data_IF_439004623642
#
_entry.id   IF_439004623642
#
_cell.length_a   1.000
_cell.length_b   1.000
_cell.length_c   1.000
_cell.angle_alpha   90.00
_cell.angle_beta   90.00
_cell.angle_gamma   90.00
#
_symmetry.space_group_name_H-M   'P 1'
#
loop_
_entity.id
_entity.type
_entity.pdbx_description
1 polymer ?
#
# COMPACT_ATOMS: atom_id res chain seq x y z
N UNK A 1 12.67 64.62 -56.01
CA UNK A 1 10.77 64.10 -55.94
C UNK A 1 11.35 62.66 -55.17
N UNK A 2 10.55 62.45 -54.44
CA UNK A 2 10.44 61.00 -53.58
C UNK A 2 11.60 59.74 -53.27
N UNK A 3 11.72 59.28 -51.71
CA UNK A 3 10.64 59.63 -50.54
C UNK A 3 11.41 58.11 -50.10
N UNK A 4 11.42 58.22 -48.48
CA UNK A 4 11.98 57.68 -47.43
C UNK A 4 11.54 56.11 -47.90
N UNK A 5 12.35 55.00 -47.76
CA UNK A 5 11.55 53.77 -47.87
C UNK A 5 11.31 53.38 -46.29
N UNK A 6 10.45 52.85 -45.78
CA UNK A 6 10.35 52.34 -44.84
C UNK A 6 10.62 51.00 -44.21
N UNK A 7 11.52 51.12 -43.44
CA UNK A 7 12.22 49.40 -42.89
C UNK A 7 10.78 49.19 -42.00
N UNK A 8 10.22 47.61 -42.41
CA UNK A 8 8.98 47.14 -41.27
C UNK A 8 9.66 45.92 -40.34
N UNK A 9 10.53 46.69 -39.35
CA UNK A 9 10.65 45.85 -38.53
C UNK A 9 9.47 44.04 -38.17
N UNK A 10 9.93 43.19 -38.98
CA UNK A 10 8.88 41.87 -38.35
C UNK A 10 9.43 41.48 -37.41
N UNK A 11 8.64 41.81 -35.97
CA UNK A 11 8.50 40.83 -34.93
C UNK A 11 8.44 39.01 -35.51
N UNK A 12 9.32 38.45 -35.00
CA UNK A 12 9.04 36.67 -34.96
C UNK A 12 7.87 37.00 -33.46
N UNK A 13 6.82 36.28 -33.64
CA UNK A 13 5.76 35.75 -32.74
C UNK A 13 6.49 34.81 -32.44
N UNK A 14 7.02 34.71 -30.95
CA UNK A 14 7.21 34.14 -30.26
C UNK A 14 5.96 32.99 -29.43
N UNK A 15 5.49 31.94 -30.21
CA UNK A 15 4.47 30.82 -29.32
C UNK A 15 5.48 30.62 -28.40
N UNK A 16 4.96 30.97 -27.00
CA UNK A 16 4.98 30.02 -25.82
C UNK A 16 3.79 29.42 -25.90
N UNK A 17 4.47 27.98 -26.01
CA UNK A 17 3.94 26.67 -25.92
C UNK A 17 3.55 26.45 -24.87
N UNK A 18 2.94 26.66 -23.91
CA UNK A 18 3.07 26.28 -22.27
C UNK A 18 2.30 24.54 -22.81
N UNK A 19 3.68 23.35 -22.93
CA UNK A 19 3.16 22.48 -22.73
C UNK A 19 3.74 22.03 -21.17
N UNK A 20 2.03 22.13 -20.63
CA UNK A 20 1.17 21.37 -19.39
C UNK A 20 1.16 19.99 -19.43
N UNK A 21 2.59 19.35 -19.47
CA UNK A 21 2.37 18.14 -19.53
C UNK A 21 2.05 17.53 -17.98
N UNK A 22 1.17 17.52 -17.98
CA UNK A 22 0.17 16.53 -16.59
C UNK A 22 0.63 15.29 -16.66
N UNK A 23 1.73 15.51 -15.50
CA UNK A 23 2.60 13.96 -14.91
C UNK A 23 1.19 13.27 -14.94
N UNK A 24 1.52 11.79 -15.49
CA UNK A 24 0.11 10.80 -14.92
C UNK A 24 0.58 10.36 -13.50
N UNK A 25 -0.61 10.58 -12.85
CA UNK A 25 -0.71 9.82 -11.81
C UNK A 25 0.19 8.40 -11.50
N UNK A 26 1.62 8.00 -11.04
CA UNK A 26 1.35 6.79 -10.81
C UNK A 26 0.31 6.12 -10.69
N UNK A 27 -0.32 4.90 -11.49
CA UNK A 27 -1.13 4.20 -11.24
C UNK A 27 -0.62 3.28 -10.57
N UNK A 28 -1.26 3.30 -9.61
CA UNK A 28 -0.93 1.44 -8.59
C UNK A 28 -0.73 -0.09 -9.55
N UNK A 29 0.23 -0.25 -9.76
CA UNK A 29 0.02 -1.42 -10.59
C UNK A 29 -0.70 -2.58 -10.62
N UNK A 30 -1.82 -2.53 -11.77
CA UNK A 30 -2.68 -3.39 -11.85
C UNK A 30 -3.07 -4.65 -11.30
N UNK A 31 -3.55 -4.97 -10.21
CA UNK A 31 -3.78 -6.66 -9.83
C UNK A 31 -3.43 -7.65 -10.98
N UNK A 32 -2.55 -8.66 -10.62
CA UNK A 32 -2.61 -9.80 -11.52
C UNK A 32 -4.11 -10.86 -12.06
N UNK A 33 -4.36 -10.68 -13.28
CA UNK A 33 -5.68 -11.16 -13.66
C UNK A 33 -5.39 -12.65 -14.41
N UNK A 34 -4.20 -12.91 -14.12
CA UNK A 34 -4.12 -14.59 -14.72
C UNK A 34 -2.99 -15.23 -13.62
N UNK A 35 -3.02 -16.44 -13.59
CA UNK A 35 -1.55 -16.94 -13.04
C UNK A 35 -1.16 -17.25 -14.52
N UNK A 36 0.64 -16.94 -14.01
CA UNK A 36 1.88 -17.05 -15.26
C UNK A 36 1.72 -18.48 -15.07
N UNK A 37 1.93 -18.97 -16.58
CA UNK A 37 2.41 -20.58 -17.04
C UNK A 37 2.72 -21.03 -16.71
N UNK A 38 2.78 -22.66 -16.02
CA UNK A 38 2.97 -23.30 -15.31
C UNK A 38 3.57 -23.42 -13.70
N UNK A 39 2.37 -21.91 -13.23
CA UNK A 39 3.00 -21.43 -11.86
C UNK A 39 1.84 -22.31 -10.66
N UNK A 40 1.64 -22.82 -9.54
CA UNK A 40 0.34 -22.87 -8.97
C UNK A 40 -0.37 -21.78 -8.64
N UNK A 41 -2.04 -21.98 -9.06
CA UNK A 41 -3.21 -21.15 -8.50
C UNK A 41 -2.79 -20.65 -7.33
N UNK A 42 -2.67 -21.12 -6.42
CA UNK A 42 -2.64 -20.90 -4.52
C UNK A 42 -1.60 -19.69 -4.29
N UNK A 43 -0.66 -19.65 -5.43
CA UNK A 43 0.40 -18.81 -5.71
C UNK A 43 0.36 -16.87 -5.31
N UNK A 44 -0.74 -16.98 -6.12
CA UNK A 44 -1.47 -15.40 -6.65
C UNK A 44 -2.41 -15.49 -6.37
N UNK A 45 -2.57 -14.31 -5.65
CA UNK A 45 -3.85 -13.54 -5.68
C UNK A 45 -4.61 -12.77 -6.61
N UNK A 46 -5.22 -13.61 -7.33
CA UNK A 46 -6.61 -13.54 -8.58
C UNK A 46 -7.51 -12.81 -8.10
N UNK A 47 -7.88 -11.97 -7.94
CA UNK A 47 -9.59 -11.40 -7.66
C UNK A 47 -10.88 -12.69 -8.42
N UNK A 48 -11.95 -13.33 -7.05
CA UNK A 48 -12.39 -13.87 -7.96
C UNK A 48 -13.29 -12.88 -8.99
N UNK A 49 -14.02 -13.91 -10.01
CA UNK A 49 -14.66 -13.11 -10.71
C UNK A 49 -16.33 -12.77 -10.33
N UNK A 50 -16.77 -13.76 -9.22
CA UNK A 50 -17.78 -13.16 -7.98
C UNK A 50 -17.99 -12.45 -7.31
N UNK A 51 -17.72 -11.20 -7.16
CA UNK A 51 -17.78 -10.10 -5.68
C UNK A 51 -18.97 -9.43 -5.53
N UNK A 52 -19.05 -9.52 -3.72
CA UNK A 52 -20.51 -8.46 -4.11
C UNK A 52 -19.48 -6.93 -4.07
N UNK A 53 -20.68 -6.49 -4.42
CA UNK A 53 -20.07 -4.84 -4.45
C UNK A 53 -18.74 -4.14 -3.49
N UNK A 54 -17.94 -3.24 -4.35
CA UNK A 54 -17.24 -3.20 -2.67
C UNK A 54 -17.63 -2.54 -1.62
N UNK A 55 -17.81 -2.44 -0.48
CA UNK A 55 -18.43 -1.55 0.70
C UNK A 55 -17.61 0.13 0.36
N UNK A 56 -17.95 1.16 0.00
CA UNK A 56 -16.94 2.44 0.20
C UNK A 56 -17.86 3.24 1.01
N UNK A 57 -16.82 3.78 1.91
CA UNK A 57 -16.85 5.10 2.62
C UNK A 57 -17.62 6.27 2.10
N UNK A 58 -18.42 7.00 2.59
CA UNK A 58 -18.49 8.28 1.89
C UNK A 58 -18.82 9.32 3.26
N UNK A 59 -18.90 10.23 2.50
CA UNK A 59 -18.42 11.69 3.76
C UNK A 59 -17.83 11.69 4.62
N UNK A 60 -17.56 12.21 5.41
CA UNK A 60 -16.48 12.68 6.71
C UNK A 60 -16.56 10.95 7.19
N UNK A 61 -15.46 10.74 7.36
CA UNK A 61 -14.97 9.69 7.95
C UNK A 61 -14.39 9.70 9.69
N UNK A 62 -14.48 9.23 10.81
CA UNK A 62 -13.69 9.72 11.62
C UNK A 62 -13.78 8.40 11.59
N UNK A 63 -12.13 7.62 12.91
CA UNK A 63 -11.87 6.55 13.78
C UNK A 63 -11.84 6.73 14.86
N UNK A 64 -12.11 5.88 15.79
CA UNK A 64 -12.92 6.03 17.38
C UNK A 64 -11.29 5.93 17.63
N UNK A 65 -10.69 7.24 19.03
CA UNK A 65 -9.66 7.31 19.49
C UNK A 65 -8.95 8.21 18.66
N UNK A 66 -9.12 8.52 17.86
CA UNK A 66 -8.68 9.73 16.39
C UNK A 66 -9.03 10.99 16.94
N UNK A 67 -8.41 12.05 17.09
CA UNK A 67 -8.77 13.59 16.84
C UNK A 67 -8.69 13.73 15.07
N UNK A 68 -8.24 12.93 14.52
CA UNK A 68 -8.77 13.80 12.93
C UNK A 68 -9.71 13.19 12.36
N UNK A 69 -10.51 13.83 11.33
CA UNK A 69 -11.63 13.72 10.15
C UNK A 69 -10.98 13.90 8.96
N UNK A 70 -11.26 12.53 8.09
CA UNK A 70 -10.87 12.68 6.95
C UNK A 70 -12.33 12.64 5.89
N UNK A 71 -12.68 13.42 5.24
CA UNK A 71 -13.21 13.03 3.99
C UNK A 71 -12.76 12.00 3.12
N UNK A 72 -13.86 11.00 1.99
CA UNK A 72 -13.68 9.71 1.47
C UNK A 72 -12.69 9.93 0.59
N UNK A 73 -12.23 11.47 -0.33
CA UNK A 73 -11.30 11.05 -1.03
C UNK A 73 -9.86 11.09 -0.58
N UNK A 74 -9.65 12.19 0.97
CA UNK A 74 -9.03 12.18 1.36
C UNK A 74 -8.15 10.51 1.99
N UNK A 75 -9.01 9.96 2.79
CA UNK A 75 -8.92 8.54 2.96
C UNK A 75 -8.18 7.72 1.33
N UNK A 76 -8.93 7.58 0.82
CA UNK A 76 -8.33 7.28 -0.75
C UNK A 76 -7.02 7.61 -1.39
N UNK A 77 -6.56 8.72 -0.64
CA UNK A 77 -5.31 9.36 -1.16
C UNK A 77 -4.22 8.52 -1.35
N UNK A 78 -3.32 8.49 -2.89
CA UNK A 78 -2.09 7.80 -2.90
C UNK A 78 -0.74 8.79 -2.86
N UNK A 79 -1.05 9.56 -2.55
CA UNK A 79 0.10 10.95 -2.38
C UNK A 79 0.15 11.85 -1.17
N UNK A 80 -0.97 11.57 -0.51
CA UNK A 80 -1.42 12.11 0.91
C UNK A 80 -2.69 11.29 1.93
N UNK A 81 -1.69 9.85 2.15
CA UNK A 81 -2.65 9.27 2.90
C UNK A 81 -2.75 9.62 4.16
N UNK A 82 -3.98 9.15 4.54
CA UNK A 82 -4.44 9.75 5.76
C UNK A 82 -3.08 9.18 7.55
N UNK A 83 -3.33 9.95 8.19
CA UNK A 83 -2.66 10.16 9.14
C UNK A 83 -3.53 9.92 10.59
N UNK A 84 -4.24 8.61 10.52
CA UNK A 84 -5.47 8.84 12.04
C UNK A 84 -4.54 9.04 13.40
N UNK A 85 -3.40 8.97 13.46
CA UNK A 85 -2.72 8.68 14.80
C UNK A 85 -1.75 9.18 15.10
N UNK A 86 -1.24 10.92 14.47
CA UNK A 86 0.25 11.55 14.33
C UNK A 86 0.89 11.29 15.86
N UNK A 87 0.08 10.85 16.74
CA UNK A 87 0.80 10.68 18.31
C UNK A 87 1.50 9.67 18.61
N UNK A 88 1.24 8.53 18.09
CA UNK A 88 1.13 7.06 18.18
C UNK A 88 3.06 6.91 17.42
N UNK A 89 3.41 7.84 16.41
CA UNK A 89 4.05 7.60 15.73
C UNK A 89 5.25 9.03 15.76
N UNK A 90 6.98 8.62 15.34
CA UNK A 90 7.34 9.68 15.57
C UNK A 90 7.05 10.76 14.42
N UNK A 91 7.73 11.78 14.04
CA UNK A 91 6.66 13.17 13.05
C UNK A 91 7.82 12.51 11.49
N UNK A 92 6.38 11.86 10.46
CA UNK A 92 6.35 11.29 9.47
C UNK A 92 7.38 12.29 8.53
N UNK A 93 8.34 11.73 7.74
CA UNK A 93 9.10 12.94 6.71
C UNK A 93 8.12 12.33 5.51
N UNK A 94 8.47 13.42 4.61
CA UNK A 94 7.81 14.09 3.01
C UNK A 94 7.44 12.62 2.26
N UNK A 95 8.85 11.60 2.24
CA UNK A 95 9.00 10.79 1.39
C UNK A 95 7.63 9.51 2.18
N UNK A 96 7.07 9.25 3.47
CA UNK A 96 6.47 8.78 4.37
C UNK A 96 4.87 9.32 4.07
N UNK A 97 4.60 10.39 4.33
CA UNK A 97 3.47 10.98 4.26
C UNK A 97 2.49 11.67 2.76
N UNK A 98 3.55 11.80 2.01
CA UNK A 98 3.21 12.26 1.07
C UNK A 98 3.61 13.45 0.15
N UNK A 99 3.11 14.69 0.97
CA UNK A 99 3.01 16.45 0.55
C UNK A 99 4.68 16.61 -0.39
N UNK A 100 4.67 16.55 -1.53
CA UNK A 100 6.23 16.58 -2.28
C UNK A 100 7.01 15.54 -2.64
N UNK A 101 6.29 14.40 -2.09
CA UNK A 101 7.13 13.23 -2.36
C UNK A 101 6.95 13.04 -3.85
N UNK A 102 7.69 12.38 -4.24
CA UNK A 102 7.60 11.93 -5.81
C UNK A 102 6.32 10.99 -5.93
N UNK A 103 6.21 11.31 -7.19
CA UNK A 103 4.45 10.91 -7.20
C UNK A 103 4.26 9.04 -7.41
N UNK A 104 4.30 8.51 -6.55
CA UNK A 104 3.76 6.56 -6.73
C UNK A 104 5.10 6.34 -5.66
N UNK A 105 5.50 7.06 -4.62
CA UNK A 105 6.69 6.46 -4.52
C UNK A 105 6.35 7.03 -2.41
N UNK A 106 4.82 7.16 -2.40
CA UNK A 106 4.39 7.42 -1.19
C UNK A 106 4.67 5.91 -0.33
N UNK A 107 6.01 6.16 0.71
CA UNK A 107 5.65 4.80 1.89
C UNK A 107 4.26 4.48 2.67
N UNK A 108 3.91 5.10 3.10
CA UNK A 108 2.89 5.33 4.38
C UNK A 108 1.36 4.63 3.19
N UNK A 109 1.88 4.84 1.93
CA UNK A 109 0.46 4.93 1.15
C UNK A 109 0.35 3.23 0.98
N UNK A 110 1.75 2.30 0.88
CA UNK A 110 0.83 0.86 1.34
C UNK A 110 1.66 0.22 2.56
N UNK A 111 2.70 0.58 3.25
CA UNK A 111 2.67 0.43 4.44
C UNK A 111 2.45 0.78 5.31
N UNK A 112 1.11 1.89 5.70
CA UNK A 112 0.57 2.60 6.13
C UNK A 112 1.84 3.93 7.37
N UNK A 113 1.28 4.33 7.99
CA UNK A 113 2.02 5.51 8.79
C UNK A 113 2.83 4.70 10.12
N UNK A 114 1.58 3.38 10.50
CA UNK A 114 2.36 3.03 11.60
C UNK A 114 3.57 1.84 11.17
N UNK A 115 3.42 1.59 9.23
CA UNK A 115 4.44 0.17 9.03
C UNK A 115 4.10 -0.99 8.91
N UNK A 116 3.11 -1.32 9.67
CA UNK A 116 2.20 -2.86 9.74
C UNK A 116 1.66 -3.04 8.24
N UNK A 117 1.64 -2.33 7.39
CA UNK A 117 0.83 -2.37 6.33
C UNK A 117 -0.30 -3.42 6.21
N UNK A 118 -0.46 -3.70 5.40
CA UNK A 118 -1.86 -5.00 4.77
C UNK A 118 -1.14 -5.78 4.26
N UNK A 119 -1.28 -7.38 4.14
CA UNK A 119 -0.69 -8.30 3.96
C UNK A 119 -0.64 -8.50 2.48
N UNK A 120 -0.45 -7.73 1.61
CA UNK A 120 -0.48 -7.28 0.03
C UNK A 120 0.84 -6.31 0.40
N UNK A 121 1.11 -5.77 1.57
CA UNK A 121 2.54 -5.02 1.23
C UNK A 121 3.51 -5.62 3.29
N UNK A 122 5.02 -5.47 2.77
CA UNK A 122 5.57 -5.67 4.05
C UNK A 122 5.35 -5.12 5.55
N UNK A 123 5.05 -5.56 6.70
CA UNK A 123 5.92 -5.28 7.42
C UNK A 123 6.89 -4.50 7.90
N UNK A 124 6.86 -3.43 7.95
CA UNK A 124 8.41 -2.70 8.18
C UNK A 124 8.61 -1.88 9.33
N UNK A 125 7.72 -2.34 10.36
CA UNK A 125 7.63 -1.39 11.64
C UNK A 125 8.87 -2.10 12.75
N UNK A 126 9.41 -0.89 13.01
CA UNK A 126 10.81 -1.60 13.79
C UNK A 126 11.74 -2.27 13.24
N UNK A 127 11.66 -2.23 11.78
CA UNK A 127 12.57 -3.39 11.45
C UNK A 127 14.33 -2.38 11.08
N UNK A 128 15.72 -2.79 11.71
CA UNK A 128 16.70 -2.17 11.59
C UNK A 128 16.41 -1.20 10.03
N UNK A 129 16.69 0.20 10.38
CA UNK A 129 17.18 1.41 9.21
C UNK A 129 18.20 0.51 8.13
N UNK A 130 19.13 0.57 8.40
CA UNK A 130 20.17 -0.73 7.73
C UNK A 130 19.95 -1.50 6.74
N UNK A 131 18.50 -2.08 7.48
CA UNK A 131 18.03 -3.31 6.36
C UNK A 131 17.29 -2.91 5.85
N UNK A 132 16.04 -1.85 6.33
CA UNK A 132 15.22 -1.00 5.22
C UNK A 132 16.31 -0.16 4.01
N UNK A 133 17.49 0.24 3.99
CA UNK A 133 18.54 1.12 3.22
C UNK A 133 18.71 -0.13 2.21
N UNK A 134 19.40 -1.66 2.91
CA UNK A 134 19.79 -2.54 2.04
C UNK A 134 18.52 -3.22 1.41
N UNK A 135 17.36 -3.33 1.78
CA UNK A 135 16.14 -3.58 0.71
C UNK A 135 15.59 -2.98 -0.46
N UNK A 136 16.01 -1.85 -0.50
CA UNK A 136 15.60 -0.65 -1.52
C UNK A 136 16.94 -0.67 -2.39
N UNK A 137 18.04 -0.69 -1.82
CA UNK A 137 19.39 -1.09 -2.43
C UNK A 137 19.37 -2.16 -3.83
N UNK A 138 18.77 -3.42 -3.16
CA UNK A 138 18.58 -4.68 -3.49
C UNK A 138 18.07 -4.50 -4.35
N UNK A 139 16.58 -3.82 -4.35
CA UNK A 139 15.19 -3.75 -5.26
C UNK A 139 15.74 -2.52 -6.54
N UNK A 140 16.37 -1.89 -6.10
CA UNK A 140 17.36 -0.68 -7.53
C UNK A 140 18.15 -1.15 -8.33
N UNK A 141 18.90 -2.46 -7.77
CA UNK A 141 19.66 -2.97 -8.27
C UNK A 141 19.37 -4.28 -9.26
N UNK A 142 18.07 -4.55 -8.85
CA UNK A 142 17.46 -5.87 -9.45
C UNK A 142 17.89 -7.26 -8.67
N UNK A 143 19.13 -7.17 -7.88
CA UNK A 143 19.61 -8.28 -6.86
C UNK A 143 18.08 -8.49 -5.88
N UNK A 144 16.91 -7.78 -5.91
CA UNK A 144 15.87 -8.21 -5.08
C UNK A 144 14.89 -7.76 -6.31
N UNK A 145 14.42 -9.15 -6.83
CA UNK A 145 13.56 -9.28 -7.98
C UNK A 145 12.39 -8.60 -7.82
N UNK A 146 11.67 -7.40 -7.79
CA UNK A 146 9.97 -7.13 -8.08
C UNK A 146 10.28 -6.03 -8.87
N UNK A 147 9.36 -6.16 -9.94
CA UNK A 147 9.53 -5.46 -11.64
C UNK A 147 8.30 -4.57 -11.70
N UNK A 148 7.26 -5.18 -10.79
CA UNK A 148 5.90 -4.09 -10.48
C UNK A 148 6.07 -3.40 -9.55
N UNK A 149 6.53 -3.62 -8.24
CA UNK A 149 6.02 -2.20 -7.30
C UNK A 149 7.93 -1.57 -6.59
N UNK A 150 8.26 -2.71 -5.83
CA UNK A 150 9.48 -1.63 -4.93
C UNK A 150 10.66 -1.73 -5.95
N UNK A 151 10.61 -1.98 -7.12
CA UNK A 151 11.85 -1.90 -7.97
C UNK A 151 11.36 -0.55 -9.07
N UNK A 152 10.57 0.04 -9.68
CA UNK A 152 10.05 1.01 -9.74
C UNK A 152 10.30 2.02 -9.08
N UNK A 153 9.83 1.88 -7.83
CA UNK A 153 9.40 2.88 -6.85
C UNK A 153 11.26 3.00 -5.86
N UNK A 154 11.88 2.20 -5.94
CA UNK A 154 13.34 2.13 -5.38
C UNK A 154 14.31 2.85 -6.20
N UNK A 155 13.86 2.67 -7.51
CA UNK A 155 14.98 3.57 -9.02
C UNK A 155 14.28 5.00 -9.02
N UNK A 156 13.21 5.59 -8.17
CA UNK A 156 12.37 6.56 -8.46
C UNK A 156 12.83 7.61 -6.86
N UNK A 157 13.15 6.94 -5.92
CA UNK A 157 13.64 7.77 -4.95
C UNK A 157 14.99 7.87 -4.42
N UNK A 158 15.41 9.13 -4.22
CA UNK A 158 16.42 9.29 -3.51
C UNK A 158 17.23 8.46 -2.35
N UNK A 159 18.46 8.53 -2.33
CA UNK A 159 18.94 7.70 -1.30
C UNK A 159 18.81 8.50 0.38
N UNK A 160 18.44 9.93 0.19
CA UNK A 160 18.40 10.64 1.05
C UNK A 160 16.63 10.19 1.45
N UNK A 161 15.53 10.45 0.89
CA UNK A 161 14.24 9.54 0.66
C UNK A 161 14.21 8.48 1.64
N UNK A 162 15.64 7.49 1.04
CA UNK A 162 15.39 6.23 1.48
C UNK A 162 15.90 6.29 3.21
N UNK A 163 17.01 6.87 2.85
CA UNK A 163 17.12 7.07 4.76
C UNK A 163 16.34 7.66 5.61
N UNK A 164 15.63 8.94 5.55
CA UNK A 164 14.51 9.32 6.47
C UNK A 164 13.86 8.21 6.16
N UNK A 165 12.70 7.66 5.66
CA UNK A 165 11.95 6.68 5.68
C UNK A 165 12.72 5.25 6.67
N UNK A 166 13.59 4.89 5.98
CA UNK A 166 14.30 3.86 6.94
C UNK A 166 14.15 4.11 8.45
N UNK A 167 14.77 5.56 8.46
CA UNK A 167 14.51 5.72 10.48
C UNK A 167 13.53 6.34 10.62
N UNK A 168 12.42 6.63 9.86
CA UNK A 168 10.77 6.45 10.52
C UNK A 168 10.69 5.10 10.94
N UNK A 169 10.52 4.64 10.00
CA UNK A 169 9.99 3.25 10.16
C UNK A 169 10.99 2.14 11.43
N UNK A 170 12.26 2.48 11.27
CA UNK A 170 12.73 1.68 12.46
C UNK A 170 12.46 2.66 13.71
N UNK A 171 12.03 3.81 13.84
CA UNK A 171 11.60 4.09 15.31
C UNK A 171 10.08 3.72 15.70
N UNK A 172 9.49 3.33 14.72
CA UNK A 172 7.80 2.91 15.00
C UNK A 172 7.90 1.90 15.94
N UNK A 173 7.19 1.61 16.36
CA UNK A 173 7.12 0.67 17.43
C UNK A 173 6.74 -0.60 16.68
N UNK A 174 6.92 -2.03 17.04
CA UNK A 174 5.86 -2.92 16.08
C UNK A 174 4.99 -3.46 17.21
N UNK A 175 3.88 -4.05 16.71
CA UNK A 175 3.07 -4.82 17.36
C UNK A 175 2.64 -5.66 16.87
N UNK A 176 1.74 -6.35 17.73
CA UNK A 176 1.01 -8.10 17.29
C UNK A 176 -0.09 -8.06 16.33
N UNK A 177 0.35 -7.62 14.78
CA UNK A 177 -0.63 -7.13 13.91
C UNK A 177 -1.83 -8.61 13.62
N UNK A 178 -1.10 -9.88 13.78
CA UNK A 178 -1.79 -10.95 13.10
C UNK A 178 -2.23 -11.70 14.22
N UNK A 179 -3.69 -11.35 14.62
CA UNK A 179 -4.34 -12.73 15.58
C UNK A 179 -3.98 -14.43 14.76
N UNK A 180 -3.92 -15.22 15.47
CA UNK A 180 -3.24 -16.62 14.81
C UNK A 180 -5.05 -17.35 15.46
N UNK A 181 -6.25 -17.60 14.69
CA UNK A 181 -6.88 -18.50 15.04
C UNK A 181 -7.16 -20.09 14.88
N UNK A 182 -6.78 -21.07 15.30
CA UNK A 182 -7.36 -22.66 14.87
C UNK A 182 -8.43 -22.33 14.42
N UNK A 183 -9.34 -23.04 13.45
CA UNK A 183 -10.35 -23.72 13.13
C UNK A 183 -10.16 -24.51 11.80
N UNK A 184 -11.18 -25.81 11.57
CA UNK A 184 -11.53 -26.23 10.71
C UNK A 184 -12.66 -25.60 9.39
N UNK A 185 -13.01 -24.62 10.38
CA UNK A 185 -14.63 -24.14 9.42
C UNK A 185 -13.88 -22.62 9.27
N UNK A 186 -13.25 -21.92 8.65
CA UNK A 186 -13.22 -20.15 8.61
C UNK A 186 -14.40 -19.62 8.13
N UNK A 187 -14.53 -18.55 8.26
CA UNK A 187 -15.89 -17.96 7.47
C UNK A 187 -15.23 -17.83 5.96
N UNK A 188 -16.35 -18.27 5.24
CA UNK A 188 -15.95 -17.90 4.13
C UNK A 188 -15.43 -17.10 3.38
N UNK A 189 -13.74 -16.87 2.07
CA UNK A 189 -12.94 -16.02 2.05
C UNK A 189 -13.25 -15.32 0.19
N UNK A 190 -13.25 -14.20 -0.56
CA UNK A 190 -12.51 -13.94 -1.62
C UNK A 190 -11.58 -13.04 -1.63
N UNK A 191 -10.53 -13.11 -2.77
CA UNK A 191 -9.50 -12.33 -3.29
C UNK A 191 -10.52 -11.30 -3.68
N UNK A 192 -10.60 -9.82 -2.94
CA UNK A 192 -11.30 -8.54 -3.58
C UNK A 192 -10.25 -8.02 -4.55
N UNK A 193 -11.02 -7.76 -5.49
CA UNK A 193 -10.62 -6.64 -6.59
C UNK A 193 -10.15 -5.51 -5.83
N UNK A 194 -10.65 -4.89 -5.11
CA UNK A 194 -10.34 -3.55 -4.32
C UNK A 194 -9.33 -3.16 -3.12
N UNK A 195 -9.37 -4.25 -2.76
CA UNK A 195 -8.07 -4.96 -0.95
C UNK A 195 -7.15 -5.39 -1.01
N UNK A 196 -7.06 -6.12 -2.70
CA UNK A 196 -5.71 -6.88 -2.67
C UNK A 196 -5.23 -7.84 -2.29
N UNK A 197 -5.80 -8.05 -1.13
CA UNK A 197 -6.53 -9.13 0.07
C UNK A 197 -7.36 -10.12 -0.11
N UNK A 198 -7.81 -10.92 0.85
CA UNK A 198 -8.83 -12.00 1.25
C UNK A 198 -9.93 -11.48 2.18
N UNK A 199 -10.66 -10.95 1.96
CA UNK A 199 -12.22 -9.99 2.58
C UNK A 199 -13.13 -11.83 2.94
N UNK A 200 -13.81 -11.31 3.85
CA UNK A 200 -15.30 -12.26 4.58
C UNK A 200 -16.32 -12.08 3.21
N UNK A 201 -16.81 -12.98 2.71
CA UNK A 201 -17.96 -13.23 2.27
C UNK A 201 -19.21 -12.42 3.72
N UNK A 202 -20.03 -12.00 3.08
CA UNK A 202 -20.74 -11.25 3.99
C UNK A 202 -21.69 -11.72 4.41
N UNK A 203 -22.55 -12.91 3.58
CA UNK A 203 -23.68 -13.82 4.07
C UNK A 203 -23.42 -14.97 5.29
N UNK A 204 -22.18 -14.68 6.05
CA UNK A 204 -21.65 -15.19 7.50
C UNK A 204 -21.29 -16.65 7.21
N UNK A 205 -21.41 -17.21 5.63
CA UNK A 205 -21.23 -18.54 5.54
C UNK A 205 -19.44 -19.02 5.87
N UNK A 206 -19.22 -20.34 6.16
CA UNK A 206 -17.85 -20.76 6.31
C UNK A 206 -17.49 -21.81 5.56
N UNK A 207 -16.33 -22.52 5.33
CA UNK A 207 -15.69 -23.40 4.33
C UNK A 207 -14.73 -23.91 5.24
N UNK A 208 -14.31 -25.27 4.89
CA UNK A 208 -13.55 -26.55 5.22
C UNK A 208 -12.46 -25.63 4.87
N UNK A 209 -11.65 -26.00 5.93
CA UNK A 209 -10.13 -24.84 5.88
C UNK A 209 -8.94 -25.83 5.08
N UNK A 210 -9.11 -26.91 5.58
CA UNK A 210 -8.09 -28.07 5.07
C UNK A 210 -6.11 -27.66 5.17
N UNK A 211 -5.89 -27.17 4.33
CA UNK A 211 -4.44 -27.22 4.84
C UNK A 211 -4.01 -25.84 4.41
N UNK A 212 -4.81 -25.05 4.38
CA UNK A 212 -4.71 -23.70 4.07
C UNK A 212 -4.39 -22.70 5.16
N UNK A 213 -3.96 -21.83 5.17
CA UNK A 213 -3.61 -20.31 6.19
C UNK A 213 -4.42 -19.24 5.11
N UNK A 214 -5.30 -18.69 5.63
CA UNK A 214 -6.43 -17.86 5.41
C UNK A 214 -6.38 -16.57 6.11
N UNK A 215 -5.85 -15.60 5.54
CA UNK A 215 -5.75 -13.97 6.09
C UNK A 215 -6.78 -13.14 6.07
N UNK A 216 -7.18 -12.37 7.01
CA UNK A 216 -8.42 -11.62 6.56
C UNK A 216 -8.22 -10.36 7.59
N UNK A 217 -9.29 -9.47 7.69
CA UNK A 217 -8.64 -8.20 8.20
C UNK A 217 -10.27 -8.30 9.21
N UNK A 218 -9.40 -8.20 10.53
CA UNK A 218 -10.74 -8.04 11.69
C UNK A 218 -11.89 -7.57 11.40
N UNK A 219 -12.36 -6.37 10.54
CA UNK A 219 -13.14 -4.91 10.25
C UNK A 219 -12.49 -4.51 8.78
N UNK A 220 -13.24 -5.16 7.74
CA UNK A 220 -13.15 -4.91 6.52
C UNK A 220 -13.20 -3.46 6.39
N UNK A 221 -13.87 -2.75 7.31
CA UNK A 221 -14.15 -1.58 6.63
C UNK A 221 -13.23 -0.19 7.39
N UNK A 222 -12.59 -0.49 8.69
CA UNK A 222 -11.30 -0.15 9.34
C UNK A 222 -10.25 -0.46 8.49
N UNK A 223 -9.85 -1.43 7.81
CA UNK A 223 -8.81 -1.70 6.79
C UNK A 223 -8.99 -0.83 5.18
N UNK A 224 -10.42 -1.00 5.14
CA UNK A 224 -10.40 0.23 3.75
C UNK A 224 -10.02 1.63 4.39
N UNK A 225 -10.29 1.99 5.24
CA UNK A 225 -9.65 3.51 5.77
C UNK A 225 -8.26 3.28 6.03
N UNK A 226 -7.53 2.30 6.08
CA UNK A 226 -6.07 2.51 6.51
C UNK A 226 -6.31 2.59 7.69
N UNK A 227 -6.92 2.13 8.46
CA UNK A 227 -7.06 2.22 10.09
C UNK A 227 -5.59 1.82 10.42
N UNK A 228 -5.01 2.39 10.88
CA UNK A 228 -3.63 1.04 11.63
C UNK A 228 -3.80 0.36 12.81
N UNK A 229 -5.21 0.24 13.56
CA UNK A 229 -5.66 -0.66 14.50
C UNK A 229 -6.59 -1.20 13.89
N UNK A 230 -6.42 -1.45 12.61
CA UNK A 230 -7.36 -2.59 12.12
C UNK A 230 -6.30 -4.13 11.77
N UNK A 231 -5.86 -4.80 12.55
CA UNK A 231 -5.67 -5.55 12.73
C UNK A 231 -5.99 -7.23 11.42
N UNK A 232 -5.31 -7.54 11.86
CA UNK A 232 -5.28 -9.05 10.47
C UNK A 232 -5.21 -10.54 11.47
N UNK A 233 -6.56 -11.34 11.13
CA UNK A 233 -6.55 -12.47 11.25
C UNK A 233 -6.43 -13.70 10.47
N UNK A 234 -5.41 -15.00 10.84
CA UNK A 234 -4.59 -15.82 10.16
C UNK A 234 -5.32 -17.56 10.93
N UNK A 235 -6.78 -17.51 10.21
CA UNK A 235 -7.13 -18.86 10.40
C UNK A 235 -6.22 -19.80 9.65
N UNK A 236 -5.86 -20.72 10.41
CA UNK A 236 -4.79 -21.80 10.70
C UNK A 236 -5.17 -23.40 10.88
N UNK A 237 -4.95 -24.22 10.23
CA UNK A 237 -5.96 -25.60 10.70
C UNK A 237 -5.20 -26.05 12.24
N UNK A 238 -6.74 -27.24 12.84
CA UNK A 238 -6.42 -27.37 14.35
C UNK A 238 -4.94 -27.85 14.54
N UNK A 239 -4.35 -27.40 15.70
CA UNK A 239 -2.82 -28.11 15.97
C UNK A 239 -1.86 -27.27 15.00
N UNK A 240 -2.11 -26.34 14.61
CA UNK A 240 -1.15 -25.76 13.74
C UNK A 240 0.09 -24.94 14.77
N UNK A 241 -0.53 -23.98 15.86
CA UNK A 241 -0.39 -23.77 17.47
C UNK A 241 1.18 -24.31 17.61
N UNK A 242 0.64 -25.48 18.28
CA UNK A 242 1.56 -26.15 18.76
C UNK A 242 2.55 -26.95 17.85
N UNK A 243 2.47 -26.91 16.52
CA UNK A 243 3.56 -27.78 15.61
C UNK A 243 4.44 -26.75 15.52
N UNK A 244 4.02 -25.56 15.41
CA UNK A 244 4.90 -24.07 15.61
C UNK A 244 5.71 -24.47 16.45
N UNK A 245 5.07 -24.32 17.58
CA UNK A 245 5.64 -24.70 19.09
C UNK A 245 7.12 -25.75 18.99
N UNK A 246 6.54 -26.84 18.39
CA UNK A 246 7.65 -27.66 18.24
C UNK A 246 8.76 -27.33 17.74
N UNK A 247 8.81 -26.45 16.10
CA UNK A 247 10.22 -26.14 15.65
C UNK A 247 10.81 -24.83 16.21
N UNK A 248 10.29 -24.53 17.16
CA UNK A 248 11.41 -23.54 17.70
C UNK A 248 11.95 -24.02 18.86
N UNK A 249 12.08 -25.00 19.56
CA UNK A 249 12.39 -26.06 20.53
C UNK A 249 13.67 -26.21 19.94
#
# INVERSE_FOLDING_TARGET
>A
MNKMSKWRRVLPLAMLFAFLLGLPAAAQAPMPTSIPNGLPSWAYNIPDKDQPPPARVSGTIRVPGSAKEYDAAQVRSTTNPPDWFPDEHPPAPQIVRGPNAPPGAVCGTCHLMSGQGHPESADIAGLPAEYIVRQMKYFRSGARKDDERMGPIAKNVSDEDVRQAAEYFAAVKPISWVKVIETATPPKTYVSSDARHRVLVPDGSTEPIGHRIIETPVDPMQTSIRDPHSAFIAYVPPGSIAKGEALVK
#
